data_IF_994905039939
#
_entry.id   IF_994905039939
#
_cell.length_a   1.000
_cell.length_b   1.000
_cell.length_c   1.000
_cell.angle_alpha   90.00
_cell.angle_beta   90.00
_cell.angle_gamma   90.00
#
_symmetry.space_group_name_H-M   'P 1'
#
loop_
_entity.id
_entity.type
_entity.pdbx_description
1 polymer ?
#
# COMPACT_ATOMS: atom_id res chain seq x y z
N UNK A 1 -1.39 11.44 -19.31
CA UNK A 1 -2.91 12.46 -18.53
C UNK A 1 -2.83 11.97 -17.16
N UNK A 2 -3.13 13.06 -16.20
CA UNK A 2 -3.18 12.96 -15.59
C UNK A 2 -5.16 13.24 -15.03
N UNK A 3 -5.76 12.54 -14.25
CA UNK A 3 -7.47 12.21 -14.25
C UNK A 3 -7.58 11.63 -13.27
N UNK A 4 -8.73 11.81 -12.97
CA UNK A 4 -9.47 10.68 -11.58
C UNK A 4 -10.25 9.75 -12.53
N UNK A 5 -10.51 8.50 -11.86
CA UNK A 5 -11.11 7.45 -13.05
C UNK A 5 -12.69 7.41 -12.38
N UNK A 6 -13.10 8.08 -11.20
CA UNK A 6 -13.55 8.41 -10.43
C UNK A 6 -13.58 10.14 -9.79
N UNK A 7 -15.10 10.45 -9.42
CA UNK A 7 -15.25 11.81 -8.93
C UNK A 7 -16.36 11.16 -7.58
N UNK A 8 -16.35 11.58 -6.96
CA UNK A 8 -17.18 11.38 -5.41
C UNK A 8 -17.48 12.83 -5.33
N UNK A 9 -18.84 13.35 -5.49
CA UNK A 9 -19.15 14.55 -4.78
C UNK A 9 -20.95 14.06 -3.59
N UNK A 10 -20.51 14.39 -2.58
CA UNK A 10 -20.89 14.10 -1.59
C UNK A 10 -21.68 12.36 -1.38
N UNK A 11 -23.18 12.46 -1.91
CA UNK A 11 -23.22 10.63 -1.59
C UNK A 11 -23.07 10.16 -3.02
N UNK A 12 -22.98 10.92 -4.21
CA UNK A 12 -22.99 10.38 -5.77
C UNK A 12 -21.27 10.07 -5.89
N UNK A 13 -21.45 9.24 -7.07
CA UNK A 13 -20.40 8.14 -7.63
C UNK A 13 -20.53 8.86 -8.78
N UNK A 14 -19.64 9.69 -9.43
CA UNK A 14 -18.93 9.79 -11.18
C UNK A 14 -18.42 9.15 -12.32
N UNK A 15 -17.96 8.79 -13.11
CA UNK A 15 -17.03 8.17 -13.76
C UNK A 15 -16.18 9.45 -14.52
N UNK A 16 -15.25 9.45 -14.12
CA UNK A 16 -14.24 10.03 -14.84
C UNK A 16 -14.21 10.33 -16.42
N UNK A 17 -14.47 8.87 -17.07
CA UNK A 17 -14.17 8.95 -18.09
C UNK A 17 -15.29 8.08 -19.03
N UNK A 18 -15.46 8.07 -19.96
CA UNK A 18 -16.17 6.80 -20.86
C UNK A 18 -15.52 5.84 -21.98
N UNK A 19 -16.45 5.26 -22.11
CA UNK A 19 -15.52 4.03 -22.78
C UNK A 19 -14.92 4.30 -24.26
N UNK A 20 -15.26 4.58 -25.03
CA UNK A 20 -15.17 5.44 -26.34
C UNK A 20 -14.16 6.36 -26.34
N UNK A 21 -13.71 7.06 -24.27
CA UNK A 21 -12.59 8.25 -24.53
C UNK A 21 -11.43 7.27 -24.42
N UNK A 22 -11.35 6.45 -23.36
CA UNK A 22 -10.30 5.24 -23.24
C UNK A 22 -9.96 4.69 -24.33
N UNK A 23 -11.09 4.09 -24.92
CA UNK A 23 -10.62 3.28 -26.52
C UNK A 23 -9.73 4.20 -26.97
N UNK A 24 -10.30 5.46 -27.17
CA UNK A 24 -9.85 6.53 -28.15
C UNK A 24 -8.36 6.73 -27.85
N UNK A 25 -8.22 7.36 -26.58
CA UNK A 25 -6.78 7.13 -25.57
C UNK A 25 -5.79 6.05 -25.90
N UNK A 26 -6.52 4.77 -26.29
CA UNK A 26 -5.61 3.76 -26.17
C UNK A 26 -4.39 3.84 -25.47
N UNK A 27 -4.21 3.83 -23.71
CA UNK A 27 -3.25 3.88 -22.83
C UNK A 27 -2.19 2.85 -23.14
N UNK A 28 -1.08 3.00 -23.61
CA UNK A 28 -0.14 1.97 -22.51
C UNK A 28 -0.20 1.37 -21.68
N UNK A 29 -0.58 2.23 -20.81
CA UNK A 29 -0.03 2.12 -19.02
C UNK A 29 -1.21 2.84 -18.46
N UNK A 30 -2.02 2.60 -17.52
CA UNK A 30 -2.80 3.41 -16.36
C UNK A 30 -2.11 3.06 -15.03
N UNK A 31 -2.03 3.79 -14.40
CA UNK A 31 -1.40 3.82 -12.78
C UNK A 31 -2.54 4.71 -11.79
N UNK A 32 -3.11 4.13 -10.85
CA UNK A 32 -3.46 4.55 -9.49
C UNK A 32 -2.34 4.75 -8.88
N UNK A 33 -2.77 6.18 -8.69
CA UNK A 33 -1.67 6.76 -7.08
C UNK A 33 -2.49 6.48 -5.62
N UNK A 34 -2.09 5.51 -5.22
CA UNK A 34 -2.97 5.94 -3.87
C UNK A 34 -1.71 6.30 -2.41
N UNK A 35 -2.35 7.17 -1.51
CA UNK A 35 -1.60 7.54 -0.29
C UNK A 35 -2.83 7.20 0.84
N UNK A 36 -2.20 6.89 1.85
CA UNK A 36 -3.19 7.02 3.63
C UNK A 36 -4.37 7.84 3.74
N UNK A 37 -5.71 7.24 4.03
CA UNK A 37 -6.68 7.87 4.42
C UNK A 37 -6.13 9.48 5.11
N UNK A 38 -5.92 9.74 6.24
CA UNK A 38 -5.12 10.80 7.05
C UNK A 38 -4.25 11.93 6.09
N UNK A 39 -3.32 11.58 5.12
CA UNK A 39 -2.71 12.05 4.30
C UNK A 39 -3.74 12.91 3.19
N UNK A 40 -4.32 12.19 2.33
CA UNK A 40 -5.46 12.42 1.80
C UNK A 40 -6.37 13.35 2.10
N UNK A 41 -6.84 13.27 3.57
CA UNK A 41 -7.78 13.98 4.02
C UNK A 41 -7.02 15.30 4.10
N UNK A 42 -5.61 15.46 4.76
CA UNK A 42 -4.82 16.48 4.97
C UNK A 42 -4.88 17.82 3.85
N UNK A 43 -4.81 16.90 2.76
CA UNK A 43 -4.64 17.11 1.31
C UNK A 43 -5.77 17.94 0.97
N UNK A 44 -7.21 17.32 1.11
CA UNK A 44 -8.56 17.60 0.74
C UNK A 44 -8.55 19.09 1.54
N UNK A 45 -8.22 19.40 3.03
CA UNK A 45 -8.28 20.34 4.09
C UNK A 45 -7.38 21.57 3.31
N UNK A 46 -6.59 21.45 2.27
CA UNK A 46 -5.86 22.22 2.07
C UNK A 46 -6.40 23.37 0.86
N UNK A 47 -7.04 22.44 0.56
CA UNK A 47 -7.46 22.86 -1.30
C UNK A 47 -8.55 24.37 -1.24
N UNK A 48 -8.06 25.52 -2.27
CA UNK A 48 -8.33 27.07 -2.33
C UNK A 48 -10.25 26.77 -2.60
N UNK A 49 -10.90 25.45 -3.28
CA UNK A 49 -12.59 24.94 -3.27
C UNK A 49 -11.83 24.51 -2.48
N UNK A 50 -13.09 24.29 -1.13
CA UNK A 50 -13.36 23.37 -0.15
C UNK A 50 -14.62 22.36 -0.69
N UNK A 51 -14.13 21.20 -1.53
CA UNK A 51 -14.99 20.46 -1.46
C UNK A 51 -16.26 19.96 -0.34
N UNK A 52 -17.27 18.92 -0.29
CA UNK A 52 -17.69 19.17 1.03
C UNK A 52 -16.61 18.01 1.84
N UNK A 53 -17.51 18.45 3.27
CA UNK A 53 -16.29 17.30 3.76
C UNK A 53 -15.72 16.37 3.75
N UNK A 54 -15.09 15.34 3.05
CA UNK A 54 -14.92 14.18 3.46
C UNK A 54 -14.46 13.77 4.63
N UNK A 55 -15.49 12.47 4.67
CA UNK A 55 -14.84 12.00 6.12
C UNK A 55 -13.76 11.14 5.77
N UNK A 56 -13.26 10.23 6.51
CA UNK A 56 -11.94 9.05 6.57
C UNK A 56 -12.81 7.74 6.11
N UNK A 57 -13.89 7.61 6.33
CA UNK A 57 -15.16 6.60 5.76
C UNK A 57 -15.39 7.05 4.02
N UNK A 58 -14.96 8.38 3.74
CA UNK A 58 -15.66 8.33 2.16
C UNK A 58 -14.36 8.44 1.26
N UNK A 59 -13.29 8.91 1.63
CA UNK A 59 -12.07 8.59 1.41
C UNK A 59 -11.77 6.95 1.20
N UNK A 60 -11.53 6.12 2.52
CA UNK A 60 -11.09 5.17 2.10
C UNK A 60 -12.15 4.31 1.19
N UNK A 61 -13.46 4.48 1.14
CA UNK A 61 -14.49 3.62 -0.19
C UNK A 61 -13.79 4.20 -1.30
N UNK A 62 -13.53 5.68 -1.57
CA UNK A 62 -13.01 6.76 -3.21
C UNK A 62 -12.13 6.00 -3.72
N UNK A 63 -11.11 5.35 -2.41
CA UNK A 63 -9.72 4.43 -3.02
C UNK A 63 -9.76 3.25 -3.37
N UNK A 64 -11.15 2.47 -2.67
CA UNK A 64 -11.45 1.19 -3.78
C UNK A 64 -12.18 1.59 -5.18
N UNK A 65 -13.18 2.70 -4.94
CA UNK A 65 -13.70 3.25 -6.15
C UNK A 65 -12.84 3.69 -7.29
N UNK A 66 -11.70 4.11 -7.01
CA UNK A 66 -10.57 4.80 -7.78
C UNK A 66 -9.78 3.56 -8.97
N UNK A 67 -9.32 2.73 -7.33
CA UNK A 67 -8.69 1.61 -8.41
C UNK A 67 -9.55 0.89 -9.38
N UNK A 68 -10.79 0.51 -8.92
CA UNK A 68 -11.59 -0.69 -9.51
C UNK A 68 -12.05 0.29 -10.69
N UNK A 69 -12.43 1.51 -10.43
CA UNK A 69 -12.99 2.11 -12.30
C UNK A 69 -11.21 2.44 -12.85
N UNK A 70 -10.22 2.48 -12.80
CA UNK A 70 -8.97 2.58 -13.55
C UNK A 70 -8.80 1.53 -14.26
N UNK A 71 -8.66 0.14 -13.10
CA UNK A 71 -8.81 -1.60 -13.22
C UNK A 71 -9.46 -1.72 -14.68
N UNK A 72 -10.81 -1.75 -14.22
CA UNK A 72 -11.24 -1.37 -15.39
C UNK A 72 -11.63 -0.72 -17.12
N UNK A 73 -10.99 0.43 -16.84
CA UNK A 73 -10.64 1.28 -17.55
C UNK A 73 -9.70 0.76 -18.34
N UNK A 74 -8.86 0.62 -17.76
CA UNK A 74 -7.49 -0.43 -18.67
C UNK A 74 -7.68 -1.73 -19.46
N UNK A 75 -8.89 -2.58 -18.97
CA UNK A 75 -9.38 -3.72 -19.15
C UNK A 75 -10.00 -3.67 -20.57
N UNK A 76 -10.63 -2.30 -20.99
CA UNK A 76 -11.27 -2.31 -22.11
C UNK A 76 -9.89 -1.71 -23.07
N UNK A 77 -8.66 -1.85 -22.89
CA UNK A 77 -7.97 -1.55 -23.84
C UNK A 77 -6.75 -2.89 -23.71
N UNK A 78 -6.81 -3.64 -24.56
CA UNK A 78 -6.06 -5.04 -24.93
C UNK A 78 -4.52 -5.12 -24.51
N UNK A 79 -3.93 -4.00 -24.72
CA UNK A 79 -2.30 -3.94 -24.74
C UNK A 79 -2.45 -3.09 -23.00
N UNK A 80 -3.36 -2.65 -22.37
CA UNK A 80 -2.75 -1.97 -21.45
C UNK A 80 -2.76 -2.25 -19.99
N UNK A 81 -1.68 -2.11 -19.21
CA UNK A 81 -1.13 -2.53 -18.08
C UNK A 81 -1.80 -1.76 -16.97
N UNK A 82 -2.69 -2.20 -15.88
CA UNK A 82 -2.92 -1.28 -14.91
C UNK A 82 -2.19 -1.38 -13.69
N UNK A 83 -1.81 -0.58 -13.28
CA UNK A 83 -0.54 -0.61 -11.90
C UNK A 83 -1.11 0.50 -10.60
N UNK A 84 -1.03 -0.27 -9.15
CA UNK A 84 -1.40 0.71 -8.15
C UNK A 84 -0.16 0.75 -7.21
N UNK A 85 0.18 2.31 -7.21
CA UNK A 85 1.41 2.57 -6.81
C UNK A 85 1.38 3.63 -5.34
N UNK A 86 1.83 3.23 -4.75
CA UNK A 86 1.90 4.47 -3.91
C UNK A 86 2.37 5.56 -3.69
N UNK A 87 1.89 6.48 -3.30
CA UNK A 87 3.05 8.45 -3.82
C UNK A 87 3.54 8.34 -3.04
N UNK A 88 4.55 7.73 -1.74
CA UNK A 88 5.34 7.59 -0.96
C UNK A 88 6.76 7.12 -2.03
N UNK A 89 6.82 5.96 -2.92
CA UNK A 89 7.66 4.96 -3.79
C UNK A 89 7.59 5.99 -5.13
N UNK A 90 6.80 7.23 -5.22
CA UNK A 90 6.45 7.48 -6.94
C UNK A 90 7.55 8.25 -7.76
N UNK A 91 8.33 8.88 -6.70
CA UNK A 91 10.00 8.83 -8.04
C UNK A 91 10.31 8.06 -8.87
N UNK A 92 10.77 7.24 -8.26
CA UNK A 92 11.80 6.01 -9.08
C UNK A 92 10.56 4.94 -9.54
N UNK A 93 9.80 4.59 -8.81
CA UNK A 93 8.80 3.13 -8.98
C UNK A 93 8.25 4.05 -10.74
N UNK A 94 7.40 5.23 -10.55
CA UNK A 94 7.11 5.71 -11.55
C UNK A 94 7.69 5.51 -13.41
N UNK A 95 9.02 5.98 -12.62
CA UNK A 95 10.18 6.06 -13.95
C UNK A 95 10.15 4.63 -14.56
N UNK A 96 10.50 3.79 -13.58
CA UNK A 96 10.69 2.61 -13.75
C UNK A 96 9.79 1.78 -14.85
N UNK A 97 8.28 1.69 -14.15
CA UNK A 97 7.39 0.80 -14.66
C UNK A 97 6.69 1.71 -15.92
N UNK A 98 7.58 3.02 -16.34
CA UNK A 98 7.41 3.44 -17.62
C UNK A 98 8.59 3.27 -18.24
N UNK A 99 9.61 3.43 -18.48
CA UNK A 99 11.25 3.50 -18.79
C UNK A 99 11.88 2.30 -19.05
N UNK A 100 11.79 1.28 -17.64
CA UNK A 100 12.34 0.35 -17.39
C UNK A 100 11.73 -0.84 -17.56
N UNK A 101 10.54 -1.23 -18.45
CA UNK A 101 9.43 -2.04 -17.96
C UNK A 101 9.88 -3.17 -18.45
N UNK A 102 11.28 -3.79 -18.97
CA UNK A 102 11.93 -4.85 -19.09
C UNK A 102 12.06 -5.45 -17.89
N UNK A 103 12.46 -4.70 -16.89
CA UNK A 103 12.95 -5.22 -15.43
C UNK A 103 11.87 -5.91 -15.09
N UNK A 104 12.12 -7.02 -13.94
CA UNK A 104 11.38 -7.59 -13.13
C UNK A 104 10.98 -6.59 -12.38
N UNK A 105 9.63 -6.90 -12.01
CA UNK A 105 8.63 -6.67 -10.98
C UNK A 105 8.55 -7.39 -9.63
N UNK A 106 8.97 -6.96 -8.51
CA UNK A 106 8.86 -7.67 -7.37
C UNK A 106 8.24 -7.10 -6.22
N UNK A 107 7.27 -8.26 -5.44
CA UNK A 107 6.87 -7.24 -4.59
C UNK A 107 7.45 -8.19 -3.18
N UNK A 108 8.09 -7.02 -2.31
CA UNK A 108 8.65 -6.67 -1.44
C UNK A 108 7.94 -7.63 0.20
N UNK A 109 8.45 -8.49 0.68
CA UNK A 109 8.12 -9.18 1.97
C UNK A 109 8.55 -8.95 2.75
N UNK A 110 8.56 -8.57 4.16
CA UNK A 110 9.61 -8.35 5.23
C UNK A 110 8.49 -8.33 6.34
N UNK A 111 8.56 -8.90 7.85
CA UNK A 111 7.94 -8.28 8.61
C UNK A 111 8.04 -6.78 9.45
N UNK A 112 7.09 -6.37 9.48
CA UNK A 112 6.92 -4.43 9.94
C UNK A 112 6.69 -4.47 11.31
N UNK A 113 5.56 -5.23 11.83
CA UNK A 113 5.35 -4.71 13.17
C UNK A 113 6.04 -5.24 14.57
N UNK A 114 6.18 -6.13 14.48
CA UNK A 114 7.40 -6.87 15.36
C UNK A 114 8.83 -6.34 15.16
N UNK A 115 9.14 -5.57 14.68
CA UNK A 115 10.65 -5.07 14.05
C UNK A 115 10.87 -4.24 13.79
N UNK A 116 9.81 -3.20 13.93
CA UNK A 116 10.28 -1.98 13.55
C UNK A 116 10.79 -1.02 14.56
N UNK A 117 10.60 -1.33 16.03
CA UNK A 117 11.30 -0.42 16.79
C UNK A 117 12.80 -1.48 17.19
N UNK A 118 13.29 -2.32 16.62
CA UNK A 118 14.44 -3.24 16.60
C UNK A 118 14.99 -2.23 15.76
N UNK A 119 16.14 -0.93 16.08
CA UNK A 119 17.22 -0.93 15.00
C UNK A 119 18.19 -1.15 14.14
N UNK A 120 18.63 -2.41 14.91
CA UNK A 120 19.56 -3.18 14.12
C UNK A 120 18.97 -3.72 12.65
N UNK A 121 17.51 -4.63 13.29
CA UNK A 121 16.92 -5.46 12.37
C UNK A 121 16.33 -4.31 11.34
N UNK A 122 15.95 -3.19 11.38
CA UNK A 122 15.40 -2.43 10.98
C UNK A 122 16.65 -2.24 9.72
N UNK A 123 18.04 -2.07 10.24
CA UNK A 123 18.79 -1.83 9.17
C UNK A 123 19.13 -2.82 8.48
N UNK A 124 19.06 -3.76 8.60
CA UNK A 124 19.12 -4.82 7.30
C UNK A 124 17.56 -5.19 6.63
N UNK A 125 16.89 -4.90 7.07
CA UNK A 125 15.04 -4.54 6.42
C UNK A 125 15.88 -3.82 5.59
N UNK A 126 16.14 -2.47 5.64
CA UNK A 126 16.69 -1.09 4.82
C UNK A 126 17.50 -1.49 3.65
N UNK A 127 18.49 -2.46 4.11
CA UNK A 127 19.93 -2.60 3.30
C UNK A 127 19.22 -3.72 2.06
N UNK A 128 17.94 -4.58 2.55
CA UNK A 128 17.46 -5.96 1.70
C UNK A 128 16.71 -4.66 0.77
N UNK A 129 16.07 -4.28 1.07
CA UNK A 129 14.88 -2.82 0.21
C UNK A 129 15.79 -2.32 -0.63
N UNK A 130 16.92 -1.93 -0.61
CA UNK A 130 17.55 -0.74 -1.09
C UNK A 130 18.22 -1.68 -2.37
N UNK A 131 19.06 -2.94 -1.73
CA UNK A 131 19.59 -3.65 -2.84
C UNK A 131 18.16 -3.87 -3.80
N UNK A 132 17.31 -4.22 -3.09
CA UNK A 132 16.36 -4.93 -4.56
C UNK A 132 16.22 -3.50 -5.25
N UNK A 133 15.72 -2.63 -4.81
CA UNK A 133 15.13 -1.08 -5.70
C UNK A 133 15.83 -1.05 -6.64
N UNK A 134 17.41 -0.98 -6.07
CA UNK A 134 18.67 -1.24 -7.18
C UNK A 134 18.03 -1.73 -8.54
N UNK A 135 17.79 -3.33 -8.56
CA UNK A 135 17.78 -3.96 -9.28
C UNK A 135 16.69 -4.32 -10.04
N UNK A 136 15.62 -4.20 -9.47
CA UNK A 136 14.31 -4.97 -10.07
C UNK A 136 12.83 -3.53 -9.88
N UNK A 137 12.33 -3.66 -10.58
CA UNK A 137 10.75 -2.57 -10.22
C UNK A 137 10.04 -3.48 -8.89
N UNK A 138 10.30 -2.30 -7.90
CA UNK A 138 10.05 -2.93 -6.56
C UNK A 138 8.49 -2.10 -5.67
N UNK A 139 7.26 -2.92 -5.62
CA UNK A 139 6.47 -2.69 -5.05
C UNK A 139 6.61 -3.22 -3.38
N UNK A 140 6.53 -1.66 -2.71
CA UNK A 140 6.93 -1.99 -1.07
C UNK A 140 5.68 -1.70 -0.25
N UNK A 141 5.30 -2.92 0.58
CA UNK A 141 3.84 -2.47 1.16
C UNK A 141 4.05 -1.51 2.68
N UNK A 142 5.65 -0.74 2.67
CA UNK A 142 5.59 0.16 3.85
C UNK A 142 5.59 1.62 3.73
N UNK A 143 5.29 1.44 2.42
CA UNK A 143 5.20 2.81 1.64
C UNK A 143 3.30 3.38 2.01
N UNK A 144 2.82 2.47 2.21
CA UNK A 144 1.09 3.35 2.84
C UNK A 144 1.19 2.26 4.18
N UNK A 145 1.14 3.21 5.28
CA UNK A 145 1.29 3.13 6.57
C UNK A 145 0.29 3.10 7.60
N UNK A 146 -0.91 2.62 6.76
CA UNK A 146 -2.19 3.20 7.72
C UNK A 146 -2.61 2.23 9.15
N UNK A 147 -1.49 1.56 9.42
CA UNK A 147 -1.32 1.14 10.57
C UNK A 147 -1.36 1.59 11.74
N UNK A 148 -0.31 2.84 11.68
CA UNK A 148 0.23 4.24 12.54
C UNK A 148 -0.90 4.91 12.90
N UNK A 149 -2.37 4.76 12.14
CA UNK A 149 -3.57 5.43 12.39
C UNK A 149 -3.91 4.74 13.43
N UNK A 150 -4.77 3.61 12.94
CA UNK A 150 -4.85 2.27 14.60
C UNK A 150 -4.13 1.96 15.54
N UNK A 151 -2.71 2.39 15.33
CA UNK A 151 -2.00 2.08 16.76
C UNK A 151 -2.57 3.67 17.60
N UNK A 152 -2.32 4.77 17.06
CA UNK A 152 -2.90 6.20 17.77
C UNK A 152 -4.37 5.79 18.26
N UNK A 153 -5.00 5.48 17.57
CA UNK A 153 -6.71 4.98 18.17
C UNK A 153 -6.54 4.18 18.94
N UNK A 154 -5.67 2.90 19.18
CA UNK A 154 -6.13 2.48 20.20
C UNK A 154 -5.56 2.66 21.42
N UNK A 155 -4.11 3.48 21.50
CA UNK A 155 -3.67 4.71 22.35
C UNK A 155 -4.46 5.75 23.33
N UNK A 156 -5.16 5.98 22.55
CA UNK A 156 -6.15 7.33 22.50
C UNK A 156 -7.94 6.38 23.41
N UNK A 157 -8.11 5.46 22.16
CA UNK A 157 -9.40 4.63 22.89
C UNK A 157 -8.95 3.85 24.59
N UNK A 158 -8.26 3.59 24.84
CA UNK A 158 -7.49 3.24 26.54
C UNK A 158 -7.59 3.70 27.28
N UNK A 159 -7.76 5.47 26.91
CA UNK A 159 -7.39 6.60 28.26
C UNK A 159 -8.32 7.13 28.45
N UNK A 160 -10.28 6.40 27.94
CA UNK A 160 -11.40 7.04 28.14
C UNK A 160 -11.60 8.52 28.18
N UNK A 161 -10.55 9.72 28.12
CA UNK A 161 -10.71 11.14 28.19
C UNK A 161 -10.71 11.65 27.16
N UNK A 162 -9.75 10.84 26.42
CA UNK A 162 -9.85 11.49 24.98
C UNK A 162 -10.72 11.54 23.78
N UNK A 163 -11.32 12.29 22.99
CA UNK A 163 -12.09 12.27 22.42
C UNK A 163 -11.36 12.81 20.84
N UNK A 164 -10.43 12.87 21.13
CA UNK A 164 -9.43 12.90 19.54
C UNK A 164 -7.93 11.98 19.18
N UNK A 165 -7.70 11.63 18.11
CA UNK A 165 -6.99 10.87 17.55
C UNK A 165 -6.08 11.91 17.08
N UNK A 166 -4.67 12.16 17.43
CA UNK A 166 -3.57 12.76 16.86
C UNK A 166 -2.63 12.20 16.16
N UNK A 167 -2.57 12.38 14.50
CA UNK A 167 -1.46 11.84 13.78
C UNK A 167 -1.17 12.49 12.99
N UNK A 168 0.84 12.05 12.99
CA UNK A 168 1.40 13.06 12.59
C UNK A 168 1.51 12.92 10.77
N UNK A 169 0.81 13.88 9.97
CA UNK A 169 1.72 13.96 8.52
C UNK A 169 2.87 14.27 7.97
N UNK A 170 3.36 13.25 7.17
CA UNK A 170 4.57 13.11 6.59
C UNK A 170 4.57 13.77 4.80
N UNK A 171 5.38 14.40 4.90
CA UNK A 171 6.66 14.93 5.10
C UNK A 171 6.68 16.15 5.74
N UNK A 172 5.32 16.63 5.84
CA UNK A 172 4.89 17.97 6.21
C UNK A 172 5.11 18.23 7.43
N UNK A 173 5.38 17.30 8.63
CA UNK A 173 5.62 16.97 9.46
C UNK A 173 4.09 17.78 10.84
N UNK A 174 2.86 17.84 10.20
CA UNK A 174 1.87 18.39 10.74
C UNK A 174 1.19 17.36 11.40
N UNK A 175 0.40 18.06 12.80
CA UNK A 175 -0.71 17.35 13.44
C UNK A 175 -1.78 17.28 13.17
N UNK A 176 -2.18 16.39 12.38
CA UNK A 176 -3.71 16.23 12.35
C UNK A 176 -4.61 15.94 13.27
N UNK A 177 -4.97 16.70 13.74
CA UNK A 177 -6.80 16.02 14.70
C UNK A 177 -7.86 15.51 14.00
N UNK A 178 -8.39 14.32 14.81
CA UNK A 178 -9.53 13.41 14.10
C UNK A 178 -10.26 13.09 15.36
N UNK A 179 -10.99 13.52 15.00
CA UNK A 179 -12.68 12.88 16.08
C UNK A 179 -12.25 11.32 15.96
N UNK A 180 -12.30 10.77 17.47
CA UNK A 180 -12.06 9.30 17.47
C UNK A 180 -13.49 8.67 17.08
N UNK A 181 -14.58 8.91 16.86
CA UNK A 181 -15.72 8.63 16.42
C UNK A 181 -15.77 8.02 15.08
N UNK A 182 -14.43 9.37 14.66
CA UNK A 182 -14.32 9.34 12.59
C UNK A 182 -13.42 8.14 12.37
N UNK A 183 -12.38 8.02 13.25
CA UNK A 183 -11.32 6.55 13.22
C UNK A 183 -11.84 5.57 13.31
N UNK A 184 -12.80 5.76 14.57
CA UNK A 184 -12.99 3.76 14.93
C UNK A 184 -14.35 3.65 13.90
N UNK A 185 -15.06 4.36 13.14
CA UNK A 185 -15.72 4.00 11.48
C UNK A 185 -15.06 3.57 10.65
N UNK A 186 -14.00 3.58 10.28
CA UNK A 186 -12.89 3.01 9.16
C UNK A 186 -12.10 2.11 9.89
N UNK A 187 -11.65 1.60 11.22
CA UNK A 187 -10.91 0.63 11.60
C UNK A 187 -10.94 -0.94 11.20
N UNK A 188 -12.32 -1.37 10.69
CA UNK A 188 -12.52 -2.55 9.97
C UNK A 188 -11.87 -2.53 8.56
N UNK A 189 -11.96 -1.28 7.95
CA UNK A 189 -11.76 -1.11 6.32
C UNK A 189 -10.60 -0.75 6.31
N UNK A 190 -10.11 -0.67 7.28
CA UNK A 190 -7.88 -0.24 7.23
C UNK A 190 -7.79 -1.76 7.35
N UNK A 191 -8.21 -2.64 8.03
CA UNK A 191 -7.85 -3.92 8.91
C UNK A 191 -7.55 -4.52 7.18
N UNK A 192 -9.23 -4.76 6.17
CA UNK A 192 -9.39 -5.31 5.02
C UNK A 192 -8.78 -4.87 3.81
N UNK A 193 -8.34 -3.27 3.74
CA UNK A 193 -7.98 -2.82 2.69
C UNK A 193 -6.22 -3.25 2.60
N UNK A 194 -5.76 -3.23 4.31
CA UNK A 194 -4.58 -3.36 3.76
C UNK A 194 -3.93 -4.43 3.59
N UNK A 195 -4.88 -5.86 4.08
CA UNK A 195 -5.17 -7.16 2.99
C UNK A 195 -5.06 -7.36 1.76
N UNK A 196 -6.14 -6.89 0.71
CA UNK A 196 -6.39 -6.33 -0.22
C UNK A 196 -5.33 -5.46 -1.08
N UNK A 197 -5.18 -4.53 -0.62
CA UNK A 197 -4.02 -4.22 -1.36
C UNK A 197 -2.92 -4.67 -1.69
N UNK A 198 -2.38 -5.78 -0.34
CA UNK A 198 -1.25 -5.95 -0.53
C UNK A 198 -0.91 -7.33 -1.44
N UNK A 199 -2.28 -7.54 -1.37
CA UNK A 199 -2.59 -9.22 -2.77
C UNK A 199 -2.69 -8.18 -3.69
N UNK A 200 -2.97 -6.68 -3.93
CA UNK A 200 -3.28 -6.37 -5.82
C UNK A 200 -1.48 -6.47 -5.80
N UNK A 201 -0.92 -5.97 -5.00
CA UNK A 201 0.36 -5.09 -4.80
C UNK A 201 1.45 -6.60 -5.47
N UNK A 202 0.93 -7.57 -4.80
CA UNK A 202 1.24 -9.10 -5.13
C UNK A 202 1.24 -9.28 -6.75
N UNK A 203 -0.28 -9.61 -6.92
CA UNK A 203 -1.01 -9.63 -8.09
C UNK A 203 0.17 -9.03 -9.53
N UNK A 204 0.11 -7.95 -8.91
CA UNK A 204 1.03 -7.04 -10.28
C UNK A 204 2.75 -7.24 -10.61
N UNK A 205 2.81 -7.97 -9.65
CA UNK A 205 4.25 -7.92 -9.79
C UNK A 205 4.31 -9.80 -10.25
N UNK A 206 5.58 -9.77 -10.87
CA UNK A 206 6.91 -11.03 -11.59
C UNK A 206 6.89 -12.55 -10.13
N UNK A 207 6.92 -11.46 -8.84
CA UNK A 207 7.76 -12.59 -8.53
C UNK A 207 7.08 -11.65 -6.85
N UNK A 208 7.19 -12.90 -5.98
CA UNK A 208 7.42 -12.24 -4.33
C UNK A 208 9.09 -12.49 -4.14
N UNK A 209 9.77 -11.31 -3.26
CA UNK A 209 10.98 -11.86 -2.70
C UNK A 209 10.60 -11.39 -0.66
N UNK A 210 10.72 -12.52 -0.08
CA UNK A 210 10.60 -12.63 0.94
C UNK A 210 11.77 -12.29 1.67
N UNK A 211 12.25 -11.15 2.65
CA UNK A 211 13.24 -11.49 3.77
C UNK A 211 12.79 -12.00 5.33
N UNK A 212 13.14 -12.48 5.58
CA UNK A 212 12.82 -13.41 7.37
C UNK A 212 14.63 -13.25 8.14
N UNK A 213 14.80 -12.05 8.63
CA UNK A 213 15.39 -11.24 9.61
C UNK A 213 15.53 -11.75 10.72
N UNK A 214 16.72 -11.73 11.01
CA UNK A 214 17.51 -13.24 12.86
C UNK A 214 16.54 -11.35 13.71
N UNK A 215 16.12 -11.76 14.83
CA UNK A 215 15.98 -10.91 15.97
C UNK A 215 16.72 -11.51 16.76
N UNK A 216 17.31 -12.28 17.22
CA UNK A 216 18.64 -12.66 17.84
C UNK A 216 19.21 -13.78 16.73
N UNK A 217 20.90 -13.86 17.18
CA UNK A 217 21.45 -15.56 16.31
C UNK A 217 20.42 -16.70 16.58
N UNK A 218 20.59 -17.18 15.66
CA UNK A 218 19.45 -18.40 15.21
C UNK A 218 17.51 -17.99 15.79
N UNK A 219 17.55 -16.73 15.68
CA UNK A 219 15.86 -16.88 16.07
C UNK A 219 15.60 -15.79 14.94
N UNK A 220 14.80 -16.75 13.65
CA UNK A 220 14.23 -15.64 13.03
C UNK A 220 13.33 -15.27 12.93
N UNK A 221 12.90 -13.70 12.49
CA UNK A 221 11.48 -13.17 12.14
C UNK A 221 10.61 -13.34 11.56
N UNK A 222 9.78 -14.41 12.11
CA UNK A 222 8.89 -15.25 11.12
C UNK A 222 7.59 -14.53 11.99
N UNK A 223 6.63 -13.86 10.42
CA UNK A 223 5.42 -12.84 10.50
C UNK A 223 4.38 -13.56 9.82
N UNK A 224 3.13 -13.88 10.53
CA UNK A 224 1.82 -14.06 9.39
C UNK A 224 1.67 -13.21 8.40
N UNK A 225 2.18 -11.84 8.18
CA UNK A 225 1.97 -11.08 7.22
C UNK A 225 2.54 -11.76 5.61
N UNK A 226 4.11 -12.38 6.55
CA UNK A 226 5.01 -12.56 4.96
C UNK A 226 4.47 -14.22 4.60
N UNK A 227 4.17 -14.63 5.65
CA UNK A 227 3.04 -16.64 5.72
C UNK A 227 2.40 -15.93 4.58
N UNK A 228 1.07 -15.20 5.20
CA UNK A 228 0.15 -14.77 3.90
C UNK A 228 0.24 -14.32 2.99
N UNK A 229 1.42 -13.45 2.38
CA UNK A 229 1.84 -12.88 1.14
C UNK A 229 2.60 -13.86 0.71
N UNK A 230 3.59 -14.80 0.86
CA UNK A 230 4.32 -16.01 0.46
C UNK A 230 2.89 -17.13 -0.18
N UNK A 231 2.23 -17.41 0.84
CA UNK A 231 0.81 -18.47 0.61
C UNK A 231 0.25 -18.05 -0.60
N UNK A 232 -0.02 -16.45 -0.50
CA UNK A 232 -1.10 -15.73 -1.73
C UNK A 232 0.14 -15.89 -3.53
N UNK A 233 1.04 -15.64 -2.92
CA UNK A 233 1.67 -15.69 -4.47
C UNK A 233 1.85 -17.05 -4.59
N UNK A 234 1.85 -18.59 -4.39
CA UNK A 234 1.96 -19.31 -4.80
C UNK A 234 1.13 -19.91 -5.31
N UNK A 235 -0.01 -19.64 -4.49
CA UNK A 235 -1.93 -20.29 -5.23
C UNK A 235 -1.84 -19.42 -6.32
N UNK A 236 -1.44 -18.46 -6.69
CA UNK A 236 -1.18 -17.37 -8.03
C UNK A 236 0.26 -18.40 -8.94
N UNK A 237 0.26 -18.76 -8.60
CA UNK A 237 1.28 -19.39 -9.46
C UNK A 237 3.15 -18.77 -9.73
N UNK A 238 2.99 -17.71 -8.88
CA UNK A 238 4.20 -16.77 -8.72
C UNK A 238 5.42 -17.44 -8.55
N UNK A 239 6.68 -16.67 -9.08
CA UNK A 239 7.98 -17.36 -8.31
C UNK A 239 7.80 -16.52 -7.00
N UNK A 240 8.43 -17.31 -5.82
CA UNK A 240 8.59 -17.07 -4.88
C UNK A 240 9.89 -16.92 -4.01
N UNK A 241 10.89 -16.31 -3.54
CA UNK A 241 12.27 -16.08 -3.30
C UNK A 241 12.27 -15.99 -1.51
N UNK A 242 12.42 -16.75 -0.66
CA UNK A 242 12.91 -16.46 0.51
C UNK A 242 14.15 -16.02 0.78
N UNK A 243 14.67 -14.71 1.73
CA UNK A 243 16.24 -14.97 2.03
C UNK A 243 15.93 -15.20 3.19
N UNK A 244 16.58 -15.84 3.99
CA UNK A 244 16.67 -16.89 5.44
C UNK A 244 18.08 -16.44 5.75
N UNK A 245 18.46 -15.29 6.05
CA UNK A 245 19.93 -15.22 6.74
C UNK A 245 20.51 -16.13 7.65
N UNK A 246 19.58 -16.42 8.91
CA UNK A 246 19.34 -17.73 10.04
C UNK A 246 20.10 -18.61 10.10
N UNK A 247 21.07 -18.82 11.12
CA UNK A 247 21.61 -20.44 11.13
C UNK A 247 20.66 -21.53 11.70
N UNK A 248 19.30 -21.44 11.76
CA UNK A 248 18.54 -22.52 12.03
C UNK A 248 17.58 -22.88 11.23
N UNK A 249 17.76 -23.69 10.97
CA UNK A 249 17.28 -24.85 9.36
C UNK A 249 15.89 -24.47 9.36
N UNK A 250 15.42 -23.94 8.37
CA UNK A 250 14.19 -23.99 8.01
C UNK A 250 13.31 -24.96 8.21
N UNK A 251 12.12 -24.49 8.66
CA UNK A 251 11.12 -26.19 8.10
C UNK A 251 11.01 -26.47 7.26
N UNK A 252 10.81 -27.91 6.77
CA UNK A 252 11.19 -28.57 5.70
C UNK A 252 9.60 -28.56 5.20
N UNK A 253 8.71 -28.19 5.85
CA UNK A 253 6.62 -27.65 5.80
C UNK A 253 6.84 -26.41 6.16
N UNK A 254 7.27 -25.04 5.52
CA UNK A 254 7.21 -24.22 5.53
C UNK A 254 5.51 -23.54 5.84
N UNK A 255 5.32 -22.79 6.77
CA UNK A 255 3.67 -22.40 6.80
C UNK A 255 2.90 -21.31 6.03
N UNK A 256 4.25 -21.22 4.70
CA UNK A 256 3.39 -20.90 3.72
C UNK A 256 2.98 -21.16 2.11
#
# INVERSE_FOLDING_TARGET
INSHSTFRWSNGLSIGFTKDEIIHLSPDICITLIDNIQDVKYSLQLRPVKPEPFTLKDIIVWREEEIMAAELAASLVPSCKHYIVAKDQCPQLLYKIIFENHLRKAYLSYPITNVRDNQAVWSDIENYRQRLMDTFICFDPISISEGSLKGEYLKVSLSRKRKVVEVTIDPENVKLRLPISEVKEVIPNIDGQIISRDFKLIDQSDMVIAYIPELAPGQPAISTGVERELAHAQNATMETFVIWPSTRVASPFPVW
#
